data_IF_229151633070
#
_entry.id   IF_229151633070
#
_cell.length_a   1.000
_cell.length_b   1.000
_cell.length_c   1.000
_cell.angle_alpha   90.00
_cell.angle_beta   90.00
_cell.angle_gamma   90.00
#
_symmetry.space_group_name_H-M   'P 1'
#
loop_
_entity.id
_entity.type
_entity.pdbx_description
1 polymer ?
#
# COMPACT_ATOMS: atom_id res chain seq x y z
N UNK A 1 -13.03 13.48 -17.03
CA UNK A 1 -14.88 12.54 -16.98
C UNK A 1 -15.11 13.51 -16.15
N UNK A 2 -16.86 13.52 -15.97
CA UNK A 2 -17.72 13.93 -15.00
C UNK A 2 -17.95 13.21 -13.78
N UNK A 3 -18.19 13.30 -12.86
CA UNK A 3 -18.64 12.26 -11.66
C UNK A 3 -19.38 11.40 -11.72
N UNK A 4 -20.84 11.80 -12.36
CA UNK A 4 -21.22 10.96 -13.11
C UNK A 4 -21.33 9.79 -14.10
N UNK A 5 -20.24 10.04 -14.94
CA UNK A 5 -19.87 9.07 -16.25
C UNK A 5 -18.50 8.37 -15.05
N UNK A 6 -17.63 8.50 -13.89
CA UNK A 6 -17.31 7.79 -13.16
C UNK A 6 -18.31 6.89 -12.72
N UNK A 7 -19.28 7.33 -11.42
CA UNK A 7 -19.91 6.14 -11.09
C UNK A 7 -20.62 4.93 -12.23
N UNK A 8 -21.28 5.73 -12.97
CA UNK A 8 -21.98 4.57 -14.12
C UNK A 8 -20.74 4.15 -14.60
N UNK A 9 -19.39 4.35 -15.23
CA UNK A 9 -18.11 3.62 -15.42
C UNK A 9 -18.32 2.62 -14.30
N UNK A 10 -18.11 3.06 -13.13
CA UNK A 10 -17.79 2.18 -11.81
C UNK A 10 -18.57 1.00 -11.57
N UNK A 11 -19.95 1.54 -11.76
CA UNK A 11 -21.64 0.16 -11.51
C UNK A 11 -21.22 -0.74 -12.78
N UNK A 12 -21.04 -0.11 -14.11
CA UNK A 12 -20.79 -1.16 -14.98
C UNK A 12 -19.71 -2.34 -14.69
N UNK A 13 -18.88 -2.11 -14.25
CA UNK A 13 -17.72 -2.96 -14.07
C UNK A 13 -18.20 -3.82 -12.88
N UNK A 14 -18.81 -3.11 -11.78
CA UNK A 14 -19.24 -4.03 -10.52
C UNK A 14 -20.51 -5.26 -11.25
N UNK A 15 -21.01 -4.61 -11.98
CA UNK A 15 -22.30 -5.62 -12.97
C UNK A 15 -21.78 -6.84 -13.62
N UNK A 16 -20.32 -6.72 -13.98
CA UNK A 16 -19.84 -7.55 -14.67
C UNK A 16 -19.85 -9.26 -13.85
N UNK A 17 -20.30 -10.30 -14.06
CA UNK A 17 -20.40 -11.50 -13.60
C UNK A 17 -19.37 -11.82 -12.63
N UNK A 18 -18.34 -11.72 -12.90
CA UNK A 18 -17.16 -12.27 -12.55
C UNK A 18 -16.50 -11.06 -11.16
N UNK A 19 -16.87 -10.18 -11.43
CA UNK A 19 -16.61 -9.22 -10.55
C UNK A 19 -17.53 -9.34 -9.16
N UNK A 20 -19.30 -8.90 -10.06
CA UNK A 20 -20.59 -9.28 -8.78
C UNK A 20 -19.95 -10.68 -7.86
N UNK A 21 -19.38 -11.69 -8.60
CA UNK A 21 -19.12 -13.20 -7.52
C UNK A 21 -18.37 -12.57 -6.78
N UNK A 22 -17.30 -12.06 -7.16
CA UNK A 22 -15.93 -11.92 -6.41
C UNK A 22 -16.10 -10.92 -5.32
N UNK A 23 -16.90 -9.80 -5.52
CA UNK A 23 -17.35 -8.79 -4.34
C UNK A 23 -18.56 -9.37 -3.38
N UNK A 24 -18.98 -10.45 -3.79
CA UNK A 24 -20.45 -11.59 -3.10
C UNK A 24 -18.84 -12.11 -1.94
N UNK A 25 -17.96 -12.96 -2.66
CA UNK A 25 -17.04 -13.90 -2.23
C UNK A 25 -16.16 -13.14 -1.05
N UNK A 26 -16.44 -11.81 -1.55
CA UNK A 26 -15.41 -11.13 -0.13
C UNK A 26 -16.25 -10.48 0.91
N UNK A 27 -17.69 -10.08 0.39
CA UNK A 27 -18.39 -10.19 1.74
C UNK A 27 -18.62 -11.49 2.60
N UNK A 28 -18.33 -12.60 2.29
CA UNK A 28 -18.71 -13.91 3.33
C UNK A 28 -17.98 -13.95 3.97
N UNK A 29 -16.49 -13.93 3.58
CA UNK A 29 -14.81 -14.01 4.09
C UNK A 29 -14.68 -12.90 5.10
N UNK A 30 -15.22 -11.12 4.81
CA UNK A 30 -15.44 -10.64 6.01
C UNK A 30 -16.26 -11.07 7.05
N UNK A 31 -17.55 -10.97 6.72
CA UNK A 31 -18.61 -11.70 7.78
C UNK A 31 -17.74 -12.57 8.46
N UNK A 32 -16.67 -13.60 7.96
CA UNK A 32 -16.27 -14.74 8.55
C UNK A 32 -15.22 -14.03 9.52
N UNK A 33 -14.20 -13.29 8.95
CA UNK A 33 -13.52 -12.77 9.91
C UNK A 33 -13.70 -11.96 11.04
N UNK A 34 -14.54 -11.03 11.41
CA UNK A 34 -15.29 -10.40 12.06
C UNK A 34 -15.86 -11.63 13.46
N UNK A 35 -16.18 -12.89 13.21
CA UNK A 35 -16.41 -13.37 14.21
C UNK A 35 -15.32 -14.07 14.67
N UNK A 36 -13.94 -14.02 14.74
CA UNK A 36 -12.35 -14.17 15.35
C UNK A 36 -12.70 -13.69 16.40
N UNK A 37 -12.72 -14.93 18.06
CA UNK A 37 -12.63 -14.29 19.28
C UNK A 37 -11.64 -13.21 20.10
N UNK A 38 -10.47 -13.34 18.80
CA UNK A 38 -9.46 -12.14 19.22
C UNK A 38 -9.61 -10.56 19.15
N UNK A 39 -10.88 -10.66 18.28
CA UNK A 39 -11.47 -8.94 17.63
C UNK A 39 -12.37 -8.94 18.70
N UNK A 40 -12.91 -9.57 19.81
CA UNK A 40 -13.94 -9.25 20.59
C UNK A 40 -12.81 -8.59 21.87
N UNK A 41 -11.82 -8.98 21.93
CA UNK A 41 -10.80 -8.07 23.05
C UNK A 41 -9.59 -7.65 22.70
N UNK A 42 -8.91 -8.58 22.31
CA UNK A 42 -7.75 -8.63 21.30
C UNK A 42 -7.49 -7.77 20.03
N UNK A 43 -8.04 -7.09 19.48
CA UNK A 43 -8.46 -6.56 18.35
C UNK A 43 -7.29 -5.44 17.72
N UNK A 44 -7.21 -4.86 19.00
CA UNK A 44 -5.92 -3.79 18.79
C UNK A 44 -4.46 -4.52 18.82
N UNK A 45 -3.93 -5.61 19.04
CA UNK A 45 -2.77 -6.47 19.07
C UNK A 45 -3.04 -6.99 17.54
N UNK A 46 -4.52 -7.66 16.99
CA UNK A 46 -4.57 -8.22 16.20
C UNK A 46 -3.88 -7.50 14.92
N UNK A 47 -4.21 -6.09 15.30
CA UNK A 47 -4.06 -4.80 14.37
C UNK A 47 -2.80 -4.38 13.90
N UNK A 48 -1.96 -4.63 15.01
CA UNK A 48 -0.79 -3.97 15.04
C UNK A 48 0.04 -5.43 14.84
N UNK A 49 0.06 -6.43 14.83
CA UNK A 49 0.56 -7.49 14.44
C UNK A 49 0.43 -7.72 12.58
N UNK A 50 -0.91 -7.42 12.47
CA UNK A 50 -1.37 -7.16 10.96
C UNK A 50 -0.64 -5.99 10.37
N UNK A 51 -0.02 -4.91 10.94
CA UNK A 51 0.62 -3.77 9.89
C UNK A 51 2.14 -4.51 10.26
N UNK A 52 2.46 -5.20 10.91
CA UNK A 52 4.21 -5.98 11.12
C UNK A 52 3.93 -6.89 9.76
N UNK A 53 2.91 -8.05 9.47
CA UNK A 53 2.72 -8.70 8.57
C UNK A 53 2.54 -8.17 6.71
N UNK A 54 2.13 -7.17 7.15
CA UNK A 54 1.68 -6.15 6.00
C UNK A 54 2.85 -5.47 5.52
N UNK A 55 4.15 -4.94 6.20
CA UNK A 55 5.31 -4.55 6.53
C UNK A 55 6.11 -5.23 5.91
N UNK A 56 6.40 -6.32 6.63
CA UNK A 56 7.06 -7.52 6.08
C UNK A 56 7.14 -7.85 4.85
N UNK A 57 5.40 -8.59 4.11
CA UNK A 57 5.14 -8.80 2.86
C UNK A 57 5.30 -7.68 1.43
N UNK A 58 4.68 -6.25 2.01
CA UNK A 58 4.91 -5.20 1.82
C UNK A 58 6.45 -5.04 1.27
N UNK A 59 7.18 -5.12 2.01
CA UNK A 59 9.01 -5.16 1.72
C UNK A 59 9.20 -6.42 1.09
N UNK A 60 9.18 -7.45 0.86
CA UNK A 60 9.28 -8.61 -0.25
C UNK A 60 8.23 -8.29 -1.36
N UNK A 61 7.79 -7.56 -1.55
CA UNK A 61 7.20 -7.37 -3.29
C UNK A 61 8.42 -6.02 -3.64
N UNK A 62 8.89 -5.51 -2.88
CA UNK A 62 10.25 -4.31 -2.90
C UNK A 62 11.13 -5.36 -3.09
N UNK A 63 11.70 -6.44 -2.94
CA UNK A 63 13.03 -7.23 -3.19
C UNK A 63 13.64 -7.07 -1.85
N UNK A 64 13.18 -6.49 -0.50
CA UNK A 64 13.92 -6.29 1.08
C UNK A 64 12.94 -7.80 1.61
N UNK A 65 14.14 -8.65 2.39
CA UNK A 65 13.85 -9.58 2.90
C UNK A 65 13.93 -9.22 4.86
N UNK A 66 12.89 -8.92 5.42
CA UNK A 66 12.92 -9.09 6.62
C UNK A 66 11.98 -9.70 7.51
N UNK A 67 12.66 -10.81 8.30
CA UNK A 67 11.66 -11.52 9.61
C UNK A 67 10.92 -10.71 10.02
N UNK A 68 9.30 -11.12 10.71
CA UNK A 68 8.13 -10.28 11.58
C UNK A 68 8.60 -10.10 12.79
N UNK A 69 9.71 -11.30 12.95
CA UNK A 69 10.27 -11.01 14.44
C UNK A 69 11.15 -10.11 15.01
N UNK A 70 11.92 -10.15 13.98
CA UNK A 70 13.28 -8.90 14.32
C UNK A 70 12.71 -7.69 14.05
N UNK A 71 11.84 -7.34 13.20
CA UNK A 71 10.76 -6.19 13.20
C UNK A 71 10.39 -5.99 14.22
N UNK A 72 9.56 -6.76 14.76
CA UNK A 72 8.96 -6.71 16.19
C UNK A 72 10.09 -6.36 17.42
N UNK A 73 11.16 -6.82 17.05
CA UNK A 73 12.63 -6.73 18.06
C UNK A 73 12.89 -5.57 17.63
N UNK A 74 13.09 -4.72 16.64
CA UNK A 74 13.51 -3.09 16.39
C UNK A 74 12.07 -2.46 17.02
N UNK A 75 10.81 -2.63 16.51
CA UNK A 75 10.51 -1.72 17.07
C UNK A 75 10.21 -1.44 18.65
N UNK A 76 10.33 -2.70 19.12
CA UNK A 76 10.43 -2.63 20.51
C UNK A 76 11.44 -1.92 21.34
N UNK A 77 12.70 -2.17 20.50
CA UNK A 77 14.09 -1.37 21.06
C UNK A 77 14.00 0.12 20.57
N UNK A 78 12.89 0.57 19.61
CA UNK A 78 12.91 1.77 18.92
C UNK A 78 13.29 2.90 19.75
N UNK A 79 13.45 4.09 18.64
CA UNK A 79 14.10 5.51 19.21
C UNK A 79 13.03 5.91 20.55
N UNK A 80 13.60 6.13 21.53
CA UNK A 80 12.68 7.07 22.85
C UNK A 80 12.23 8.05 22.60
N UNK A 81 11.62 8.32 21.40
CA UNK A 81 11.17 9.57 20.66
C UNK A 81 9.95 9.50 19.90
N UNK A 82 8.67 10.14 19.88
CA UNK A 82 7.88 9.94 18.78
C UNK A 82 8.33 10.85 17.83
N UNK A 83 8.40 10.92 16.52
CA UNK A 83 8.06 11.57 15.45
C UNK A 83 9.50 11.84 14.49
N UNK A 84 10.96 11.30 14.92
CA UNK A 84 11.74 10.90 13.95
C UNK A 84 11.80 10.01 13.25
N UNK A 85 11.90 10.42 11.82
CA UNK A 85 12.63 9.38 10.70
C UNK A 85 13.81 8.56 11.20
N UNK A 86 14.18 8.00 11.13
CA UNK A 86 15.19 7.19 11.72
C UNK A 86 15.97 6.04 10.63
N UNK A 87 16.98 6.18 10.22
CA UNK A 87 17.67 5.42 8.92
C UNK A 87 18.52 3.83 9.70
N UNK A 88 18.31 2.70 9.56
CA UNK A 88 19.40 2.17 10.05
C UNK A 88 20.20 2.10 9.25
N UNK A 89 20.74 2.86 8.16
CA UNK A 89 21.45 2.67 7.66
C UNK A 89 21.52 0.85 6.49
N UNK A 90 20.61 0.41 6.10
CA UNK A 90 20.40 -0.74 5.49
C UNK A 90 18.92 -0.20 4.93
N UNK A 91 19.28 -0.39 4.06
CA UNK A 91 17.97 0.25 2.61
C UNK A 91 16.88 -0.79 2.54
N UNK A 92 16.74 -2.38 3.27
CA UNK A 92 15.71 -3.08 3.17
C UNK A 92 14.91 -2.99 4.45
N UNK A 93 15.69 -2.66 5.67
CA UNK A 93 15.32 -2.40 7.14
C UNK A 93 14.75 -1.41 7.20
N UNK A 94 15.13 -0.40 6.49
CA UNK A 94 14.40 1.40 6.45
C UNK A 94 13.29 1.22 5.62
N UNK A 95 13.37 0.37 4.61
CA UNK A 95 11.98 0.09 3.46
C UNK A 95 10.90 -0.43 4.03
N UNK A 96 11.23 -1.91 5.29
CA UNK A 96 10.35 -2.32 6.08
C UNK A 96 9.64 -1.67 7.19
N UNK A 97 10.74 -0.58 7.70
CA UNK A 97 10.26 0.07 9.15
C UNK A 97 9.24 1.54 8.54
N UNK A 98 9.77 1.59 7.00
CA UNK A 98 8.92 3.23 6.61
C UNK A 98 7.29 2.08 6.19
N UNK A 99 7.27 1.14 6.14
CA UNK A 99 6.32 0.20 5.16
C UNK A 99 5.30 0.07 6.97
N UNK A 100 6.05 -0.42 7.93
CA UNK A 100 5.31 -0.27 9.58
C UNK A 100 4.40 1.02 9.45
N UNK A 101 5.38 1.73 9.38
CA UNK A 101 5.01 3.16 10.12
C UNK A 101 3.83 3.70 9.25
N UNK A 102 3.77 3.58 8.32
CA UNK A 102 2.53 3.95 7.47
C UNK A 102 1.74 3.00 8.04
N UNK A 103 1.56 1.62 7.93
CA UNK A 103 0.51 1.05 8.19
C UNK A 103 0.23 0.94 9.82
N UNK A 104 1.09 1.48 10.52
CA UNK A 104 0.32 1.91 12.04
C UNK A 104 -0.26 2.62 11.97
N UNK A 105 0.13 4.10 10.97
CA UNK A 105 -0.59 5.31 11.15
C UNK A 105 -1.98 4.90 10.59
N UNK A 106 -2.33 4.40 9.61
CA UNK A 106 -3.84 3.71 9.01
C UNK A 106 -4.61 2.90 10.22
N UNK A 107 -4.07 2.09 11.37
CA UNK A 107 -4.31 1.25 12.27
C UNK A 107 -4.95 2.74 13.09
N UNK A 108 -4.51 4.00 13.75
CA UNK A 108 -4.54 5.51 14.12
C UNK A 108 -5.99 5.96 13.54
N UNK A 109 -6.14 5.82 12.03
CA UNK A 109 -7.66 6.14 11.45
C UNK A 109 -8.42 5.02 11.02
N UNK A 110 -8.46 4.16 11.84
CA UNK A 110 -9.59 3.14 12.00
C UNK A 110 -10.53 3.26 12.47
N UNK A 111 -12.07 3.21 12.79
CA UNK A 111 -12.92 3.01 13.76
C UNK A 111 -12.61 1.92 14.99
N UNK A 112 -12.55 2.13 16.05
CA UNK A 112 -12.86 0.92 17.42
C UNK A 112 -13.84 0.00 17.11
N UNK A 113 -12.81 -1.26 16.99
CA UNK A 113 -13.87 -2.78 16.59
C UNK A 113 -15.31 -2.41 17.78
N UNK A 114 -14.85 -2.20 18.88
CA UNK A 114 -15.46 -2.30 20.09
C UNK A 114 -15.66 -1.04 20.93
N UNK A 115 -16.73 -0.03 20.23
CA UNK A 115 -16.42 1.34 21.36
C UNK A 115 -17.50 2.24 20.05
N UNK A 116 -16.94 3.67 20.29
CA UNK A 116 -17.61 4.96 19.41
C UNK A 116 -16.17 5.33 18.79
N UNK A 117 -15.38 5.23 19.15
CA UNK A 117 -14.30 6.18 18.39
C UNK A 117 -14.19 5.96 16.62
N UNK A 118 -14.61 7.13 16.71
CA UNK A 118 -14.26 7.56 15.06
C UNK A 118 -12.98 8.12 14.46
N UNK A 119 -11.95 7.96 14.52
CA UNK A 119 -10.83 9.07 14.31
C UNK A 119 -11.16 9.67 12.92
N UNK A 120 -10.66 11.08 12.83
CA UNK A 120 -10.42 12.14 11.66
C UNK A 120 -9.65 11.58 11.29
N UNK A 121 -9.95 11.43 9.42
CA UNK A 121 -9.11 11.02 8.28
C UNK A 121 -8.86 12.64 7.84
N UNK A 122 -7.22 12.84 7.66
CA UNK A 122 -6.83 13.87 6.98
C UNK A 122 -8.06 13.98 5.30
N UNK A 123 -7.26 15.21 4.52
CA UNK A 123 -8.04 15.49 3.31
C UNK A 123 -7.44 13.98 2.33
N UNK A 124 -7.69 13.70 1.30
CA UNK A 124 -6.95 12.70 0.34
C UNK A 124 -5.79 12.89 0.24
N UNK A 125 -5.22 13.67 -0.50
CA UNK A 125 -4.14 14.30 -1.18
C UNK A 125 -3.37 14.14 0.88
N UNK A 126 -3.45 14.80 1.58
CA UNK A 126 -2.58 14.81 2.67
C UNK A 126 -2.43 13.29 3.35
N UNK A 127 -3.60 13.04 2.88
CA UNK A 127 -3.29 11.54 3.42
C UNK A 127 -2.13 10.63 2.60
N UNK A 128 -2.26 10.91 1.56
CA UNK A 128 -1.54 10.21 0.35
C UNK A 128 0.15 11.06 0.73
N UNK A 129 0.15 12.35 0.74
CA UNK A 129 1.32 12.81 1.54
C UNK A 129 2.13 12.52 2.35
N UNK A 130 1.09 12.32 3.72
CA UNK A 130 1.92 11.82 5.27
C UNK A 130 1.92 10.33 4.83
N UNK A 131 1.68 9.58 4.25
CA UNK A 131 1.29 7.54 3.68
C UNK A 131 2.92 7.64 3.41
N UNK A 132 3.07 8.37 2.42
CA UNK A 132 4.66 8.56 1.59
C UNK A 132 5.71 8.69 2.12
N UNK A 133 5.75 9.63 3.16
CA UNK A 133 6.75 10.79 4.21
C UNK A 133 6.92 9.27 4.94
N UNK A 134 5.77 8.49 5.47
CA UNK A 134 6.26 7.46 6.17
C UNK A 134 6.83 6.34 5.61
N UNK A 135 6.62 6.25 4.32
CA UNK A 135 7.25 4.96 3.48
C UNK A 135 8.94 5.46 3.12
N UNK A 136 8.63 6.55 2.80
CA UNK A 136 10.26 7.09 2.09
C UNK A 136 11.14 8.13 3.08
N UNK A 137 10.27 8.71 4.25
CA UNK A 137 10.87 9.02 4.98
C UNK A 137 12.52 7.89 5.64
N UNK A 138 12.37 6.76 6.04
CA UNK A 138 13.96 6.32 6.11
C UNK A 138 14.74 6.36 5.34
N UNK A 139 14.50 5.93 4.17
CA UNK A 139 15.21 6.07 2.74
C UNK A 139 15.97 7.16 3.04
N UNK A 140 15.05 8.60 2.69
CA UNK A 140 15.86 9.70 3.12
C UNK A 140 16.57 10.00 4.06
N UNK A 141 16.26 9.67 5.19
CA UNK A 141 17.42 9.62 6.73
C UNK A 141 18.34 8.80 6.03
N UNK A 142 18.08 7.88 5.33
CA UNK A 142 19.89 7.05 4.99
C UNK A 142 20.95 7.48 4.22
N UNK A 143 19.52 8.47 3.45
CA UNK A 143 20.53 9.50 2.41
C UNK A 143 20.50 8.82 1.10
N UNK A 144 19.66 7.69 0.79
CA UNK A 144 19.13 7.33 -0.99
C UNK A 144 18.47 7.82 -1.46
N UNK A 145 17.67 8.65 -1.48
CA UNK A 145 16.43 9.74 -1.88
C UNK A 145 16.90 11.17 -1.40
N UNK A 146 16.46 11.85 -2.26
CA UNK A 146 16.56 13.56 -1.85
C UNK A 146 15.24 13.38 -0.79
N UNK A 147 15.31 14.50 0.41
CA UNK A 147 13.88 15.09 1.38
C UNK A 147 13.07 15.57 0.57
N UNK A 148 13.68 16.33 -0.60
CA UNK A 148 12.82 16.88 -1.65
C UNK A 148 11.71 16.37 -1.97
N UNK A 149 11.84 15.37 -2.41
CA UNK A 149 10.85 13.95 -3.16
C UNK A 149 10.04 13.71 -1.65
N UNK A 150 9.65 13.60 -1.05
CA UNK A 150 9.35 12.67 -0.01
C UNK A 150 8.00 13.80 1.01
N UNK A 151 6.82 12.91 0.03
CA UNK A 151 5.12 13.53 0.44
C UNK A 151 5.30 14.44 -0.50
N UNK A 152 5.74 14.64 -1.87
CA UNK A 152 5.40 15.56 -2.86
C UNK A 152 5.35 14.63 -3.96
N UNK A 153 4.19 14.82 -4.74
CA UNK A 153 4.29 14.53 -6.43
C UNK A 153 5.11 14.89 -6.96
N UNK A 154 5.96 13.83 -8.14
CA UNK A 154 6.63 14.59 -8.34
C UNK A 154 6.37 15.78 -9.77
N UNK A 155 7.06 16.56 -9.97
CA UNK A 155 7.04 17.53 -11.46
C UNK A 155 6.55 17.14 -12.47
N UNK A 156 7.93 16.46 -12.92
CA UNK A 156 8.11 15.70 -14.33
C UNK A 156 9.38 14.92 -14.43
N UNK A 157 9.47 14.41 -15.71
CA UNK A 157 10.60 13.00 -15.49
C UNK A 157 11.85 13.88 -15.69
N UNK A 158 11.92 15.07 -15.69
CA UNK A 158 13.20 15.64 -16.13
C UNK A 158 13.56 16.62 -14.80
N UNK A 159 12.69 16.69 -13.78
CA UNK A 159 13.27 17.12 -12.89
C UNK A 159 13.62 15.98 -11.49
N UNK A 160 13.19 14.54 -12.29
CA UNK A 160 13.85 13.83 -11.20
C UNK A 160 15.13 13.47 -11.55
N UNK A 161 15.90 13.49 -12.82
CA UNK A 161 17.05 13.75 -13.51
C UNK A 161 17.77 14.63 -13.07
N UNK A 162 17.29 16.12 -12.82
CA UNK A 162 18.41 17.17 -12.69
C UNK A 162 18.57 16.82 -11.01
N UNK A 163 17.53 16.46 -10.31
CA UNK A 163 17.65 16.50 -8.50
C UNK A 163 18.67 15.19 -8.13
N UNK A 164 18.53 14.22 -9.08
CA UNK A 164 19.47 13.60 -8.98
C UNK A 164 21.23 13.54 -9.41
N UNK A 165 21.46 14.49 -10.24
CA UNK A 165 22.53 15.25 -10.65
C UNK A 165 23.36 16.27 -9.92
N UNK A 166 22.13 17.30 -9.07
CA UNK A 166 22.89 18.39 -8.00
C UNK A 166 24.24 17.99 -7.08
N UNK A 167 24.00 16.48 -6.72
CA UNK A 167 24.64 15.95 -5.33
C UNK A 167 25.59 15.10 -5.80
N UNK A 168 26.64 15.12 -6.72
CA UNK A 168 26.93 14.17 -8.00
C UNK A 168 28.51 13.49 -7.37
N UNK A 169 28.45 12.87 -5.94
CA UNK A 169 29.15 12.64 -5.05
C UNK A 169 28.34 10.76 -4.63
N UNK A 170 27.21 11.01 -4.00
CA UNK A 170 27.07 10.02 -3.49
C UNK A 170 26.05 9.04 -4.11
N UNK A 171 25.65 9.30 -5.24
CA UNK A 171 24.86 8.15 -6.15
C UNK A 171 25.08 7.47 -6.56
N UNK A 172 26.79 7.44 -7.21
CA UNK A 172 27.18 5.69 -7.31
C UNK A 172 27.32 4.37 -6.11
N UNK A 173 27.58 5.38 -4.91
CA UNK A 173 27.29 4.40 -3.16
C UNK A 173 26.07 4.06 -3.14
N UNK A 174 25.07 4.53 -3.34
CA UNK A 174 23.63 4.89 -3.77
C UNK A 174 22.71 3.73 -4.03
N UNK A 175 23.37 3.92 -5.37
CA UNK A 175 22.83 2.80 -6.44
C UNK A 175 23.85 1.38 -6.30
N UNK A 176 24.71 1.16 -6.04
CA UNK A 176 25.70 0.15 -5.49
C UNK A 176 25.29 -0.53 -3.97
N UNK A 177 24.75 0.50 -3.08
CA UNK A 177 23.99 -0.41 -1.98
C UNK A 177 22.47 -0.68 -2.17
N UNK A 178 21.73 -0.25 -3.06
CA UNK A 178 20.61 -0.86 -3.36
C UNK A 178 20.77 -1.81 -4.60
N UNK A 179 21.69 -2.29 -4.50
CA UNK A 179 22.02 -3.24 -5.63
C UNK A 179 22.43 -4.78 -4.50
N UNK A 180 23.54 -4.01 -3.77
CA UNK A 180 23.68 -4.81 -2.83
C UNK A 180 22.90 -5.89 -1.92
N UNK A 181 21.70 -4.74 -1.56
CA UNK A 181 20.80 -5.18 -0.38
C UNK A 181 19.38 -5.49 -1.32
N UNK A 182 19.73 -5.92 -2.61
CA UNK A 182 18.63 -6.95 -3.61
C UNK A 182 17.18 -5.75 -4.17
N UNK A 183 17.42 -4.86 -3.67
CA UNK A 183 16.66 -3.65 -4.25
C UNK A 183 17.03 -3.50 -5.46
N UNK A 184 16.57 -4.61 -6.87
CA UNK A 184 16.74 -4.13 -7.92
C UNK A 184 15.99 -3.44 -8.83
N UNK A 185 16.43 -2.36 -9.90
CA UNK A 185 15.98 -1.76 -11.19
C UNK A 185 15.14 -2.78 -11.49
N UNK A 186 15.34 -3.93 -11.63
CA UNK A 186 14.21 -4.64 -12.29
C UNK A 186 13.13 -5.37 -11.58
N UNK A 187 11.86 -4.69 -11.45
CA UNK A 187 10.84 -5.40 -10.97
C UNK A 187 10.51 -4.76 -9.26
N UNK A 188 11.43 -3.96 -8.75
CA UNK A 188 10.92 -3.43 -7.40
C UNK A 188 10.00 -2.53 -7.63
N UNK A 189 8.88 -2.78 -7.07
CA UNK A 189 7.87 -1.03 -7.30
C UNK A 189 8.21 0.00 -6.40
N UNK A 190 9.01 -0.27 -5.17
CA UNK A 190 9.34 0.85 -4.26
C UNK A 190 10.48 1.94 -5.32
N UNK A 191 11.24 1.15 -5.59
CA UNK A 191 12.12 2.07 -6.76
C UNK A 191 11.68 2.32 -8.16
N UNK A 192 10.43 1.36 -8.16
CA UNK A 192 9.39 1.16 -10.02
C UNK A 192 10.63 1.21 -11.30
N UNK A 193 11.41 0.26 -10.97
CA UNK A 193 12.12 -0.25 -12.20
C UNK A 193 11.50 0.82 -13.39
N UNK A 194 12.45 1.14 -14.31
CA UNK A 194 12.34 1.72 -15.32
C UNK A 194 11.61 3.55 -14.98
N UNK A 195 11.91 4.12 -16.58
CA UNK A 195 11.04 5.80 -16.34
C UNK A 195 9.66 5.13 -15.97
N UNK A 196 8.99 6.11 -15.09
CA UNK A 196 7.58 5.98 -15.21
C UNK A 196 6.86 7.40 -16.17
N UNK A 197 5.83 6.77 -16.28
CA UNK A 197 4.92 7.43 -17.46
C UNK A 197 5.45 8.45 -17.93
N UNK A 198 5.73 9.15 -19.32
CA UNK A 198 6.24 11.24 -19.23
C UNK A 198 5.03 11.23 -19.23
N UNK A 199 4.36 11.51 -18.06
CA UNK A 199 3.67 12.79 -18.06
C UNK A 199 4.04 14.19 -17.40
N UNK A 200 3.36 15.28 -18.34
CA UNK A 200 3.98 16.60 -18.42
C UNK A 200 3.26 16.94 -16.83
N UNK A 201 3.76 18.01 -16.26
CA UNK A 201 3.39 18.22 -15.13
C UNK A 201 2.00 18.29 -15.08
N UNK A 202 1.49 19.38 -15.62
CA UNK A 202 -0.08 19.16 -15.69
C UNK A 202 -0.88 18.26 -15.81
N UNK A 203 -0.28 17.05 -16.99
CA UNK A 203 -1.33 16.10 -17.26
C UNK A 203 -1.10 14.90 -16.19
N UNK A 204 0.06 14.64 -15.09
CA UNK A 204 0.08 14.48 -14.27
C UNK A 204 -0.28 15.07 -13.13
N UNK A 205 -0.79 16.17 -12.76
CA UNK A 205 -2.07 16.81 -11.82
C UNK A 205 -3.50 16.38 -12.04
N UNK A 206 -3.78 16.71 -13.55
CA UNK A 206 -5.14 15.94 -13.81
C UNK A 206 -4.96 14.72 -13.01
N UNK A 207 -4.26 13.84 -13.71
CA UNK A 207 -4.14 12.23 -13.32
C UNK A 207 -4.56 11.99 -11.70
N UNK A 208 -3.21 12.88 -11.15
CA UNK A 208 -3.54 12.96 -9.61
C UNK A 208 -5.08 13.08 -8.92
N UNK A 209 -5.66 14.10 -9.74
CA UNK A 209 -6.54 14.63 -8.94
C UNK A 209 -7.88 13.94 -9.45
N UNK A 210 -7.50 12.95 -10.95
CA UNK A 210 -8.83 11.66 -10.94
C UNK A 210 -8.52 10.85 -9.85
N UNK A 211 -7.51 10.18 -9.62
CA UNK A 211 -7.30 9.21 -8.21
C UNK A 211 -7.98 9.64 -7.09
N UNK A 212 -7.95 10.98 -6.78
CA UNK A 212 -8.09 12.03 -5.56
C UNK A 212 -9.89 11.67 -5.46
N UNK A 213 -10.52 12.10 -6.64
CA UNK A 213 -11.76 12.35 -7.10
C UNK A 213 -12.64 10.66 -6.92
N UNK A 214 -12.11 9.80 -7.30
CA UNK A 214 -11.98 8.38 -7.40
C UNK A 214 -12.15 7.49 -6.15
N UNK A 215 -11.47 8.05 -4.88
CA UNK A 215 -11.32 7.91 -3.69
C UNK A 215 -12.09 8.39 -2.95
N UNK A 216 -12.17 9.95 -3.58
CA UNK A 216 -13.62 10.27 -2.51
C UNK A 216 -14.65 10.54 -2.93
N UNK A 217 -15.37 10.17 -4.20
CA UNK A 217 -16.69 10.24 -4.87
C UNK A 217 -17.25 9.06 -4.29
N UNK A 218 -18.30 9.48 -3.49
CA UNK A 218 -19.30 8.72 -2.35
C UNK A 218 -19.99 7.45 -3.14
N UNK A 219 -20.66 6.47 -2.47
CA UNK A 219 -21.23 5.29 -3.50
C UNK A 219 -20.81 4.24 -4.08
N UNK A 220 -19.13 4.59 -4.40
CA UNK A 220 -18.48 3.87 -5.55
C UNK A 220 -18.76 2.51 -4.89
N UNK A 221 -18.92 1.14 -5.78
CA UNK A 221 -18.72 -0.04 -5.52
C UNK A 221 -17.16 -0.47 -4.65
N UNK A 222 -16.89 -0.85 -3.36
CA UNK A 222 -15.92 -0.75 -3.00
C UNK A 222 -14.77 -1.83 -3.24
N UNK A 223 -15.11 -2.98 -3.90
CA UNK A 223 -13.96 -3.86 -5.00
C UNK A 223 -13.35 -2.80 -6.21
N UNK A 224 -14.33 -2.31 -6.76
CA UNK A 224 -14.16 -1.71 -7.61
C UNK A 224 -13.42 -0.56 -7.85
N UNK A 225 -13.58 -0.06 -6.67
CA UNK A 225 -13.09 1.66 -6.05
C UNK A 225 -11.44 0.98 -5.63
N UNK A 226 -11.54 -0.11 -4.82
CA UNK A 226 -10.08 -0.56 -3.94
C UNK A 226 -8.83 -0.87 -5.33
N UNK A 227 -9.67 -1.40 -6.57
CA UNK A 227 -8.82 -1.81 -7.29
C UNK A 227 -8.11 -1.01 -8.68
N UNK A 228 -8.81 -0.20 -8.69
CA UNK A 228 -8.90 1.11 -9.26
C UNK A 228 -7.68 2.16 -8.88
N UNK A 229 -8.02 2.51 -7.86
CA UNK A 229 -7.35 3.06 -6.93
C UNK A 229 -5.75 2.75 -7.42
N UNK A 230 -5.40 1.17 -6.14
CA UNK A 230 -4.30 0.27 -6.75
C UNK A 230 -4.07 0.45 -7.86
N UNK A 231 -4.31 0.12 -9.54
CA UNK A 231 -3.83 0.30 -10.29
C UNK A 231 -3.69 1.20 -10.60
N UNK A 232 -4.57 2.77 -10.62
CA UNK A 232 -4.15 4.13 -11.03
C UNK A 232 -2.62 4.25 -10.50
N UNK A 233 -2.00 4.05 -8.91
CA UNK A 233 -1.00 4.23 -8.75
C UNK A 233 0.29 3.56 -9.08
N UNK A 234 -0.02 2.36 -9.52
CA UNK A 234 1.18 1.93 -10.35
C UNK A 234 1.26 2.41 -11.72
N UNK A 235 0.10 2.96 -12.43
CA UNK A 235 -0.07 2.77 -13.65
C UNK A 235 0.94 4.88 -13.58
N UNK A 236 -0.33 5.68 -13.08
CA UNK A 236 0.28 6.95 -13.22
C UNK A 236 1.76 7.35 -12.32
N UNK A 237 1.76 6.65 -11.84
CA UNK A 237 3.00 6.88 -10.27
C UNK A 237 3.19 8.21 -10.26
N UNK A 238 2.67 9.26 -9.17
CA UNK A 238 2.32 10.04 -9.13
C UNK A 238 3.36 10.61 -8.08
N UNK A 239 3.88 10.11 -7.85
CA UNK A 239 5.84 10.10 -6.41
C UNK A 239 6.68 9.61 -7.42
N UNK A 240 8.15 10.19 -7.10
CA UNK A 240 9.16 9.73 -7.44
C UNK A 240 9.57 8.45 -7.33
N UNK A 241 8.65 7.66 -6.55
CA UNK A 241 9.15 5.95 -5.92
C UNK A 241 7.95 5.84 -5.26
N UNK A 242 7.68 4.36 -4.43
CA UNK A 242 7.06 3.70 -3.77
C UNK A 242 5.41 4.12 -3.91
N UNK A 243 4.93 4.26 -5.17
CA UNK A 243 3.66 4.28 -5.68
C UNK A 243 3.23 2.63 -5.59
N UNK A 244 3.35 2.02 -5.59
CA UNK A 244 3.06 0.81 -5.78
C UNK A 244 2.97 0.39 -4.07
N UNK A 245 3.60 0.52 -3.21
CA UNK A 245 3.53 0.58 -1.85
C UNK A 245 2.27 1.40 -1.19
N UNK A 246 2.37 3.07 -1.85
CA UNK A 246 1.01 3.82 -1.86
C UNK A 246 -0.33 3.15 -1.57
N UNK A 247 -0.62 2.34 -3.25
CA UNK A 247 -1.55 1.80 -3.59
C UNK A 247 -1.79 0.90 -2.51
N UNK A 248 -0.84 0.38 -2.06
CA UNK A 248 -1.15 -1.26 -1.50
C UNK A 248 -1.77 -0.13 -0.04
N UNK A 249 -0.92 0.36 0.64
CA UNK A 249 -1.81 1.31 2.05
C UNK A 249 -2.72 1.85 1.47
N UNK A 250 -3.49 2.20 0.19
CA UNK A 250 -4.42 3.31 0.00
C UNK A 250 -5.68 1.43 -0.19
N UNK A 251 -5.61 0.39 -0.61
CA UNK A 251 -6.00 -0.44 -0.64
C UNK A 251 -6.46 -1.08 1.07
N UNK A 252 -5.91 -1.07 1.62
CA UNK A 252 -5.82 -1.24 3.43
C UNK A 252 -7.02 -0.27 3.66
N UNK A 253 -6.05 1.25 3.55
CA UNK A 253 -7.24 2.21 4.13
C UNK A 253 -8.86 2.18 3.43
N UNK A 254 -9.10 1.79 2.41
CA UNK A 254 -10.20 2.12 1.48
C UNK A 254 -11.26 0.63 1.49
N UNK A 255 -10.40 -0.51 2.04
CA UNK A 255 -11.21 -1.73 2.38
C UNK A 255 -11.88 -1.53 3.49
N UNK A 256 -10.90 -0.95 4.70
CA UNK A 256 -11.65 -0.59 6.11
C UNK A 256 -12.80 0.80 5.78
N UNK A 257 -12.45 1.52 5.41
CA UNK A 257 -13.49 2.87 5.16
C UNK A 257 -15.16 2.50 4.56
N UNK A 258 -14.72 1.55 3.34
CA UNK A 258 -15.51 0.81 2.43
C UNK A 258 -16.12 -0.28 2.89
N UNK A 259 -16.10 -0.90 3.97
CA UNK A 259 -16.80 -2.03 4.60
C UNK A 259 -16.21 -3.31 4.09
N UNK A 260 -15.23 -3.33 3.32
CA UNK A 260 -14.71 -4.74 2.76
C UNK A 260 -13.96 -5.64 4.06
N UNK A 261 -12.73 -5.06 4.21
CA UNK A 261 -12.64 -5.36 5.88
C UNK A 261 -12.77 -4.55 7.01
N UNK A 262 -13.59 -4.56 7.65
CA UNK A 262 -14.36 -3.56 8.26
C UNK A 262 -13.36 -4.06 10.02
N UNK A 263 -13.03 -5.32 9.69
CA UNK A 263 -11.53 -5.41 11.48
C UNK A 263 -10.73 -4.82 10.90
N UNK A 264 -9.88 -4.75 9.79
CA UNK A 264 -8.58 -3.99 9.48
C UNK A 264 -7.46 -4.73 9.64
N UNK A 265 -7.67 -6.26 10.01
CA UNK A 265 -6.51 -7.19 9.89
C UNK A 265 -6.47 -7.70 8.92
N UNK A 266 -6.66 -7.62 7.90
CA UNK A 266 -6.60 -8.09 6.76
C UNK A 266 -5.21 -8.14 5.91
N UNK A 267 -4.34 -9.04 5.86
CA UNK A 267 -2.77 -8.78 4.73
C UNK A 267 -3.14 -9.18 3.59
N UNK A 268 -3.31 -8.32 2.61
CA UNK A 268 -3.59 -8.59 1.30
C UNK A 268 -2.37 -8.38 0.69
N UNK A 269 -1.09 -7.59 0.95
CA UNK A 269 0.32 -7.67 0.39
C UNK A 269 1.45 -8.94 0.89
N UNK A 270 0.13 -10.19 1.49
CA UNK A 270 0.84 -11.62 1.37
C UNK A 270 0.33 -12.25 -0.25
N UNK A 271 -0.71 -12.09 -0.57
CA UNK A 271 -0.38 -12.25 -2.00
C UNK A 271 0.24 -12.05 -2.99
N UNK A 272 0.43 -11.03 -3.05
CA UNK A 272 1.44 -10.22 -3.79
C UNK A 272 3.31 -10.50 -3.65
N UNK A 273 3.09 -10.44 -2.46
CA UNK A 273 4.55 -10.90 -2.52
C UNK A 273 4.91 -12.22 -2.37
N UNK A 274 3.67 -13.19 -2.20
CA UNK A 274 3.93 -14.72 -2.79
C UNK A 274 4.20 -14.92 -3.91
N UNK A 275 3.15 -14.36 -4.80
CA UNK A 275 3.51 -14.88 -6.39
C UNK A 275 3.62 -13.31 -7.07
N UNK A 276 4.78 -12.48 -7.35
CA UNK A 276 5.28 -11.31 -7.63
C UNK A 276 4.70 -11.19 -9.11
N UNK A 277 5.17 -12.16 -9.79
CA UNK A 277 4.85 -12.26 -11.16
C UNK A 277 3.50 -11.98 -11.57
N UNK A 278 2.83 -13.05 -11.17
CA UNK A 278 1.57 -12.93 -10.84
C UNK A 278 0.67 -11.52 -10.91
N UNK A 279 1.20 -10.77 -9.78
CA UNK A 279 1.16 -9.39 -9.49
C UNK A 279 1.26 -8.24 -10.96
N UNK A 280 2.60 -8.61 -10.86
CA UNK A 280 3.29 -7.73 -12.51
C UNK A 280 2.53 -7.88 -13.60
N UNK A 281 1.95 -9.55 -14.09
CA UNK A 281 1.11 -9.72 -15.10
C UNK A 281 0.14 -9.18 -15.05
N UNK A 282 -1.14 -9.13 -13.67
CA UNK A 282 -2.03 -8.43 -13.78
C UNK A 282 -2.18 -7.22 -14.01
N UNK A 283 -0.99 -6.32 -13.54
CA UNK A 283 -1.12 -4.89 -13.62
C UNK A 283 -0.77 -4.37 -15.11
N UNK A 284 0.15 -5.09 -16.05
CA UNK A 284 0.34 -5.00 -17.19
C UNK A 284 -0.94 -5.52 -18.31
N UNK A 285 -2.08 -6.02 -17.52
CA UNK A 285 -3.42 -6.75 -18.10
C UNK A 285 -4.01 -5.51 -17.76
N UNK A 286 -4.49 -5.05 -16.96
CA UNK A 286 -5.16 -3.42 -16.62
C UNK A 286 -4.35 -2.20 -17.24
N UNK A 287 -2.66 -1.83 -17.46
CA UNK A 287 -2.30 -1.28 -18.88
C UNK A 287 -2.27 -1.27 -19.84
N UNK A 288 -2.94 -2.01 -20.82
CA UNK A 288 -3.56 -2.44 -21.61
C UNK A 288 -4.86 -1.75 -21.88
N UNK A 289 -5.89 -1.02 -21.18
CA UNK A 289 -6.88 -0.33 -20.73
C UNK A 289 -7.82 -1.37 -21.88
N UNK A 290 -8.13 -2.61 -21.95
CA UNK A 290 -9.08 -2.89 -22.34
C UNK A 290 -10.29 -3.66 -21.32
N UNK A 291 -11.29 -3.65 -21.43
CA UNK A 291 -12.54 -3.90 -20.97
C UNK A 291 -11.84 -5.59 -19.65
N UNK A 292 -11.19 -5.97 -20.55
CA UNK A 292 -10.75 -7.80 -20.18
C UNK A 292 -9.00 -7.64 -19.23
N UNK A 293 -8.29 -6.57 -19.19
CA UNK A 293 -7.92 -6.24 -18.54
C UNK A 293 -7.78 -5.42 -17.01
N UNK A 294 -9.28 -4.48 -16.75
CA UNK A 294 -9.41 -4.06 -16.17
C UNK A 294 -10.25 -5.39 -15.04
N UNK A 295 -11.36 -6.05 -16.10
CA UNK A 295 -12.01 -6.93 -15.23
C UNK A 295 -10.69 -7.84 -13.91
N UNK A 296 -9.32 -8.65 -15.16
CA UNK A 296 -8.69 -9.53 -15.16
C UNK A 296 -7.98 -8.42 -13.51
N UNK A 297 -7.81 -7.66 -13.41
CA UNK A 297 -6.87 -6.67 -12.36
C UNK A 297 -7.97 -6.70 -11.10
N UNK A 298 -9.21 -6.40 -11.38
CA UNK A 298 -10.57 -6.71 -10.29
C UNK A 298 -10.49 -7.88 -9.55
N UNK A 299 -10.13 -8.72 -10.63
CA UNK A 299 -10.33 -9.99 -10.20
C UNK A 299 -9.29 -10.47 -8.95
N UNK A 300 -8.21 -10.11 -9.67
CA UNK A 300 -6.40 -10.38 -9.00
C UNK A 300 -6.77 -9.43 -7.52
N UNK A 301 -7.57 -8.07 -7.58
CA UNK A 301 -7.20 -7.72 -6.43
C UNK A 301 -8.08 -8.38 -5.64
N UNK A 302 -9.24 -8.94 -5.77
CA UNK A 302 -10.22 -9.77 -5.17
C UNK A 302 -9.65 -10.84 -4.29
N UNK A 303 -8.91 -11.85 -4.97
CA UNK A 303 -8.00 -12.91 -4.57
C UNK A 303 -7.57 -12.57 -3.43
N UNK A 304 -6.05 -11.01 -3.78
CA UNK A 304 -4.94 -10.58 -3.03
C UNK A 304 -6.17 -10.00 -1.22
N UNK A 305 -7.23 -9.80 -1.73
CA UNK A 305 -8.19 -9.69 -0.09
C UNK A 305 -8.68 -11.13 0.61
N UNK A 306 -9.08 -11.49 -0.21
CA UNK A 306 -9.46 -12.92 0.10
C UNK A 306 -8.41 -13.82 0.66
N UNK A 307 -7.32 -13.76 0.25
CA UNK A 307 -5.89 -14.22 0.78
C UNK A 307 -5.53 -13.40 1.93
N UNK A 308 -6.05 -11.98 1.91
CA UNK A 308 -5.64 -11.16 3.18
C UNK A 308 -6.60 -11.55 4.19
N UNK A 309 -7.77 -12.15 3.99
CA UNK A 309 -8.71 -12.20 5.22
C UNK A 309 -8.26 -13.36 5.76
N UNK A 310 -7.84 -14.61 5.06
CA UNK A 310 -7.43 -15.95 5.23
C UNK A 310 -6.18 -15.74 6.24
N UNK A 311 -5.10 -14.66 6.04
CA UNK A 311 -4.27 -14.96 6.91
C UNK A 311 -4.68 -13.35 8.12
N UNK A 312 -5.47 -12.68 8.02
CA UNK A 312 -6.19 -12.29 8.98
C UNK A 312 -6.84 -13.31 10.11
N UNK A 313 -6.92 -13.89 9.64
CA UNK A 313 -7.93 -15.20 10.47
C UNK A 313 -6.51 -16.18 11.70
N UNK A 314 -5.76 -16.72 10.78
CA UNK A 314 -4.79 -17.62 10.89
C UNK A 314 -3.93 -16.14 12.42
N UNK A 315 -3.58 -14.90 11.71
CA UNK A 315 -2.77 -14.38 12.87
C UNK A 315 -3.68 -14.26 14.11
N UNK A 316 -5.16 -13.53 13.57
CA UNK A 316 -6.01 -13.07 14.42
C UNK A 316 -6.46 -14.67 15.78
N UNK A 317 -6.12 -15.66 15.57
CA UNK A 317 -6.41 -17.07 16.21
C UNK A 317 -4.88 -17.04 16.77
N UNK A 318 -3.46 -16.61 16.01
CA UNK A 318 -2.19 -16.59 16.94
C UNK A 318 -2.27 -15.84 17.98
N UNK A 319 -3.02 -14.14 18.09
CA UNK A 319 -3.10 -13.35 18.98
C UNK A 319 -3.82 -14.13 19.84
N UNK A 320 -5.08 -14.82 19.77
CA UNK A 320 -5.93 -15.45 20.58
C UNK A 320 -4.88 -16.67 21.71
N UNK A 321 -3.89 -17.39 20.80
CA UNK A 321 -3.25 -18.56 21.38
C UNK A 321 -2.29 -17.75 22.62
N UNK A 322 -1.70 -16.46 22.02
CA UNK A 322 -0.32 -15.30 22.66
C UNK A 322 0.71 -16.33 21.77
N UNK A 323 0.52 -16.32 20.93
CA UNK A 323 1.97 -17.47 19.94
C UNK A 323 2.33 -16.47 18.64
N UNK A 324 1.91 -15.34 18.98
CA UNK A 324 2.82 -14.25 17.78
C UNK A 324 4.07 -13.93 17.40
N UNK A 325 4.93 -14.77 18.72
CA UNK A 325 6.19 -14.71 18.73
C UNK A 325 6.86 -15.74 18.49
N UNK A 326 6.39 -16.60 18.18
CA UNK A 326 6.84 -17.95 17.34
C UNK A 326 7.10 -18.37 15.86
#
# INVERSE_FOLDING_TARGET
MSTNALIDACLALAREERVAAASEALYEASAQLRWQEALRKRWREARAEASVRAAVSGAAIEGAVVSAQALREQIAAGPKGAGAHTSSKDPAWDAATGLWRAHSRLVGYMPDLVGRTRPVVPATAQLMATLHRDVAGPLAVGGLISEAVVGCPRESEQALENQSFEGGGMLEGGKAALEGAGLRENGNPLLEGGPGPNLGGQELRERLEQIVALIDTPNLPALVRVALVHAEMLTVRPFALANGALGRLLVRHLSVRDGLDPTGVSVSDYYAGRVPGAYAEAAQAYASASLEGVVAWIIWQAEALLEGMRQGSELSRAVQAGTTQR
#
